data_IF_634879470834
#
_entry.id   IF_634879470834
#
_cell.length_a   1.000
_cell.length_b   1.000
_cell.length_c   1.000
_cell.angle_alpha   90.00
_cell.angle_beta   90.00
_cell.angle_gamma   90.00
#
_symmetry.space_group_name_H-M   'P 1'
#
loop_
_entity.id
_entity.type
_entity.pdbx_description
1 polymer ?
#
# COMPACT_ATOMS: atom_id res chain seq x y z
N UNK A 1 -19.22 -3.50 -8.15
CA UNK A 1 -19.88 -3.02 -6.71
C UNK A 1 -18.00 -1.60 -6.33
N UNK A 2 -18.47 -0.95 -6.04
CA UNK A 2 -16.95 0.17 -5.51
C UNK A 2 -17.28 1.02 -4.41
N UNK A 3 -16.58 1.12 -3.78
CA UNK A 3 -16.66 2.51 -2.80
C UNK A 3 -15.87 3.70 -3.42
N UNK A 4 -16.44 4.92 -2.98
CA UNK A 4 -15.53 6.62 -3.40
C UNK A 4 -15.56 6.65 -2.26
N UNK A 5 -14.76 7.85 -1.92
CA UNK A 5 -14.06 8.43 -0.57
C UNK A 5 -13.08 9.25 -0.54
N UNK A 6 -12.97 10.47 -0.20
CA UNK A 6 -12.09 11.11 -0.26
C UNK A 6 -11.52 11.64 1.51
N UNK A 7 -9.88 11.51 1.61
CA UNK A 7 -9.52 11.73 2.50
C UNK A 7 -8.99 12.67 2.93
N UNK A 8 -9.18 14.19 4.04
CA UNK A 8 -8.92 14.84 4.03
C UNK A 8 -7.80 14.84 5.61
N UNK A 9 -6.51 14.37 5.34
CA UNK A 9 -5.30 14.91 6.25
C UNK A 9 -4.99 16.03 6.43
N UNK A 10 -4.83 16.16 7.53
CA UNK A 10 -4.24 17.58 7.92
C UNK A 10 -2.76 16.96 8.07
N UNK A 11 -1.66 17.98 8.13
CA UNK A 11 0.16 18.10 8.39
C UNK A 11 0.56 17.20 9.33
N UNK A 12 1.02 16.17 9.07
CA UNK A 12 1.79 15.08 9.99
C UNK A 12 0.63 13.77 10.47
N UNK A 13 -0.79 13.94 10.12
CA UNK A 13 -1.96 12.93 10.16
C UNK A 13 -0.92 11.43 8.96
N UNK A 14 -1.27 10.30 10.05
CA UNK A 14 -0.35 9.35 9.77
C UNK A 14 -1.78 7.92 9.19
N UNK A 15 -2.03 7.76 8.20
CA UNK A 15 -2.51 6.17 8.07
C UNK A 15 -1.55 4.76 8.27
N UNK A 16 -1.72 4.47 8.93
CA UNK A 16 -0.83 2.90 9.67
C UNK A 16 -0.41 2.29 8.52
N UNK A 17 0.39 1.34 8.55
CA UNK A 17 0.64 0.30 7.35
C UNK A 17 -0.66 -0.99 7.22
N UNK A 18 -1.29 -0.86 6.16
CA UNK A 18 -2.56 -1.78 6.06
C UNK A 18 -2.54 -2.35 4.98
N UNK A 19 -3.18 -3.63 4.69
CA UNK A 19 -3.28 -4.28 3.43
C UNK A 19 -4.64 -3.75 3.20
N UNK A 20 -5.15 -4.62 2.25
CA UNK A 20 -5.96 -4.20 1.19
C UNK A 20 -6.61 -5.71 0.35
N UNK A 21 -6.74 -6.79 1.23
CA UNK A 21 -7.29 -8.52 0.94
C UNK A 21 -8.66 -8.46 -0.28
N UNK A 22 -7.88 -8.82 -1.64
CA UNK A 22 -8.86 -9.27 -2.95
C UNK A 22 -9.23 -7.67 -3.38
N UNK A 23 -8.78 -6.67 -3.27
CA UNK A 23 -9.13 -5.37 -3.81
C UNK A 23 -8.07 -4.73 -4.17
N UNK A 24 -9.01 -3.94 -5.44
CA UNK A 24 -8.08 -3.16 -6.56
C UNK A 24 -8.08 -1.97 -6.34
N UNK A 25 -7.24 -0.86 -5.79
CA UNK A 25 -7.46 0.42 -5.08
C UNK A 25 -6.89 1.41 -6.51
N UNK A 26 -7.70 2.34 -6.46
CA UNK A 26 -7.08 3.54 -7.19
C UNK A 26 -6.75 4.95 -6.22
N UNK A 27 -5.97 5.08 -6.47
CA UNK A 27 -5.42 6.36 -5.65
C UNK A 27 -5.05 7.68 -6.05
N UNK A 28 -5.77 8.98 -6.05
CA UNK A 28 -4.94 10.27 -6.50
C UNK A 28 -5.30 11.08 -5.13
N UNK A 29 -3.87 11.83 -5.13
CA UNK A 29 -3.67 12.89 -4.44
C UNK A 29 -3.95 14.19 -5.00
N UNK A 30 -5.02 14.81 -4.37
CA UNK A 30 -5.44 15.79 -4.89
C UNK A 30 -5.10 17.22 -4.66
N UNK A 31 -4.82 17.27 -3.48
CA UNK A 31 -3.70 18.58 -2.76
C UNK A 31 -2.61 18.21 -2.12
N UNK A 32 -1.58 19.04 -1.51
CA UNK A 32 -0.54 19.17 -0.96
C UNK A 32 0.66 18.23 -0.99
N UNK A 33 0.68 17.21 0.10
CA UNK A 33 1.80 16.44 -0.26
C UNK A 33 2.04 15.10 0.93
N UNK A 34 2.23 13.85 0.64
CA UNK A 34 2.25 12.93 1.26
C UNK A 34 3.43 12.07 1.17
N UNK A 35 3.96 11.62 2.05
CA UNK A 35 4.97 10.51 2.46
C UNK A 35 4.32 8.82 1.85
N UNK A 36 4.67 8.36 0.96
CA UNK A 36 3.75 6.86 0.68
C UNK A 36 4.61 5.83 0.44
N UNK A 37 4.64 4.78 1.36
CA UNK A 37 5.35 3.39 1.71
C UNK A 37 5.00 2.74 1.37
N UNK A 38 4.97 1.54 0.38
CA UNK A 38 4.40 0.53 0.45
C UNK A 38 5.07 -0.52 -0.19
N UNK A 39 4.66 -2.25 -0.08
CA UNK A 39 4.95 -3.34 -0.10
C UNK A 39 3.69 -4.05 -0.35
N UNK A 40 4.84 -5.07 -1.35
CA UNK A 40 3.84 -6.69 -1.63
C UNK A 40 4.60 -7.65 -1.00
N UNK A 41 4.06 -8.71 -0.08
CA UNK A 41 4.05 -9.82 -0.20
C UNK A 41 5.31 -10.40 -1.02
N UNK A 42 6.18 -11.30 -0.22
CA UNK A 42 6.67 -12.44 -1.46
C UNK A 42 6.23 -13.63 -0.95
N UNK A 43 5.79 -14.13 -2.16
CA UNK A 43 5.11 -15.69 -2.20
C UNK A 43 5.41 -16.47 -1.49
N UNK A 44 4.73 -17.26 -0.45
CA UNK A 44 5.43 -18.59 0.25
C UNK A 44 5.96 -19.71 -0.70
N UNK A 45 5.21 -20.03 -1.81
CA UNK A 45 5.82 -21.15 -2.57
C UNK A 45 7.16 -20.88 -2.84
N UNK A 46 8.04 -20.16 -2.21
CA UNK A 46 9.17 -20.16 -2.36
C UNK A 46 9.77 -20.72 -0.90
N UNK A 47 9.44 -20.85 -0.04
CA UNK A 47 9.85 -20.86 1.28
C UNK A 47 9.59 -22.70 1.26
N UNK A 48 10.44 -23.71 1.30
CA UNK A 48 10.73 -24.92 1.55
C UNK A 48 10.45 -25.14 2.92
N UNK A 49 10.43 -24.36 4.04
CA UNK A 49 9.76 -24.30 5.35
C UNK A 49 8.96 -22.95 5.79
N UNK A 50 7.70 -23.25 6.21
CA UNK A 50 6.55 -22.62 6.59
C UNK A 50 7.46 -22.67 8.12
N UNK A 51 7.48 -21.13 8.46
CA UNK A 51 8.20 -20.52 9.97
C UNK A 51 6.57 -21.00 11.19
N UNK A 52 7.31 -21.82 11.83
CA UNK A 52 5.98 -21.37 12.91
C UNK A 52 5.13 -20.15 13.17
N UNK A 53 4.23 -20.19 13.78
CA UNK A 53 3.07 -19.03 13.56
C UNK A 53 3.12 -17.71 14.62
N UNK A 54 4.66 -17.55 14.39
CA UNK A 54 5.27 -15.76 14.30
C UNK A 54 4.72 -14.74 13.47
N UNK A 55 3.89 -14.42 13.00
CA UNK A 55 3.64 -13.11 12.64
C UNK A 55 4.23 -12.12 11.68
N UNK A 56 5.65 -13.07 11.37
CA UNK A 56 6.49 -11.98 10.36
C UNK A 56 6.49 -12.15 9.08
N UNK A 57 5.78 -11.37 7.72
CA UNK A 57 5.95 -11.99 6.51
C UNK A 57 6.58 -11.23 6.09
N UNK A 58 7.67 -11.95 4.93
CA UNK A 58 8.80 -11.41 4.04
C UNK A 58 8.15 -10.40 3.17
N UNK A 59 8.03 -8.87 2.66
CA UNK A 59 7.82 -7.98 1.84
C UNK A 59 8.67 -7.22 0.93
N UNK A 60 8.41 -6.94 -0.19
CA UNK A 60 9.60 -6.34 -0.93
C UNK A 60 8.92 -4.85 -1.26
N UNK A 61 9.83 -3.65 -0.98
CA UNK A 61 9.07 -2.58 -1.46
C UNK A 61 9.06 -2.19 -2.43
N UNK A 62 7.63 -1.44 -2.57
CA UNK A 62 7.43 -0.78 -4.07
C UNK A 62 7.54 0.53 -3.93
N UNK A 63 6.94 1.38 -3.09
CA UNK A 63 7.58 2.72 -3.08
C UNK A 63 7.98 2.77 -1.65
N UNK A 64 9.00 4.37 -1.90
CA UNK A 64 8.94 5.07 -0.64
C UNK A 64 9.42 6.26 -0.79
N UNK A 65 8.62 7.49 -1.37
CA UNK A 65 8.81 8.82 -1.58
C UNK A 65 7.48 9.53 -1.35
N UNK A 66 8.00 10.96 -1.56
CA UNK A 66 7.11 12.48 -1.14
C UNK A 66 6.28 12.02 -2.85
N UNK A 67 4.88 12.61 -2.65
CA UNK A 67 4.26 13.07 -3.80
C UNK A 67 4.22 14.22 -3.41
N UNK A 68 3.78 15.02 -4.60
CA UNK A 68 3.65 16.56 -4.75
C UNK A 68 2.03 16.52 -6.15
N UNK A 69 1.13 17.42 -5.14
CA UNK A 69 -0.11 17.64 -6.12
C UNK A 69 0.72 18.57 -7.55
N UNK A 70 0.33 18.49 -9.18
CA UNK A 70 -0.60 17.53 -9.65
C UNK A 70 0.62 16.11 -9.73
N UNK A 71 0.14 15.27 -9.23
CA UNK A 71 0.78 13.68 -9.67
C UNK A 71 -0.44 13.10 -10.46
N UNK A 72 0.14 11.76 -10.94
CA UNK A 72 -0.49 10.56 -11.81
C UNK A 72 -1.37 9.81 -10.73
N UNK A 73 -2.25 9.37 -11.18
CA UNK A 73 -3.12 8.35 -10.26
C UNK A 73 -2.11 7.24 -10.13
N UNK A 74 -2.31 6.34 -8.64
CA UNK A 74 -1.72 5.41 -8.03
C UNK A 74 -2.41 3.77 -8.21
N UNK A 75 -2.51 2.72 -8.28
CA UNK A 75 -3.05 1.79 -8.72
C UNK A 75 -2.62 0.52 -8.20
N UNK A 76 -2.60 -0.32 -6.99
CA UNK A 76 -2.54 -1.27 -6.38
C UNK A 76 -3.99 -2.34 -6.25
N UNK A 77 -2.92 -3.58 -6.84
CA UNK A 77 -4.03 -4.58 -6.72
C UNK A 77 -3.66 -5.77 -5.45
N UNK A 78 -4.52 -6.96 -5.81
CA UNK A 78 -4.58 -7.68 -4.54
C UNK A 78 -3.19 -8.52 -4.14
N UNK A 79 -2.36 -8.54 -4.84
CA UNK A 79 -1.04 -9.16 -4.72
C UNK A 79 -0.06 -8.13 -5.61
N UNK A 80 -0.11 -6.94 -6.13
CA UNK A 80 0.90 -6.19 -6.73
C UNK A 80 0.74 -4.59 -6.42
N UNK A 81 1.70 -4.14 -6.62
CA UNK A 81 1.48 -2.47 -6.94
C UNK A 81 1.24 -1.77 -5.57
N UNK A 82 2.14 -2.88 -4.46
CA UNK A 82 2.29 -1.86 -3.04
C UNK A 82 0.70 -2.24 -2.07
N UNK A 83 0.36 -3.38 -2.12
CA UNK A 83 -1.06 -4.25 -1.69
C UNK A 83 -1.55 -3.41 -0.21
N UNK A 84 0.27 -3.39 0.61
CA UNK A 84 0.01 -2.88 2.13
C UNK A 84 0.65 -1.64 1.55
N UNK A 85 0.05 -0.59 2.30
CA UNK A 85 0.73 0.73 2.30
C UNK A 85 0.42 1.74 3.34
#
# INVERSE_FOLDING_TARGET
NFLLYALLLPENAVIPLHDHPEMTVFSKLLVGKVHIKSYDLVNPDVIDNPPPSSQLKLACLKEDGIFTAPCKTSVLYPTSGGNIH
#
